data_IF_486120593946
#
_entry.id   IF_486120593946
#
_cell.length_a   1.000
_cell.length_b   1.000
_cell.length_c   1.000
_cell.angle_alpha   90.00
_cell.angle_beta   90.00
_cell.angle_gamma   90.00
#
_symmetry.space_group_name_H-M   'P 1'
#
loop_
_entity.id
_entity.type
_entity.pdbx_description
1 polymer ?
#
# COMPACT_ATOMS: atom_id res chain seq x y z
N UNK A 1 10.13 -37.07 9.01
CA UNK A 1 8.82 -36.79 9.90
C UNK A 1 8.20 -35.32 9.53
N UNK A 2 7.05 -34.63 10.21
CA UNK A 2 6.90 -33.70 10.20
C UNK A 2 7.74 -32.48 10.29
N UNK A 3 8.63 -32.92 11.62
CA UNK A 3 9.16 -31.96 11.90
C UNK A 3 10.17 -31.09 11.05
N UNK A 4 11.04 -32.67 10.31
CA UNK A 4 12.17 -31.92 9.32
C UNK A 4 11.93 -31.37 7.99
N UNK A 5 10.34 -31.60 7.91
CA UNK A 5 9.59 -31.34 6.99
C UNK A 5 9.55 -29.76 7.01
N UNK A 6 8.68 -29.42 8.17
CA UNK A 6 8.83 -28.20 8.46
C UNK A 6 9.80 -27.08 8.66
N UNK A 7 11.13 -27.98 9.13
CA UNK A 7 12.21 -27.38 9.10
C UNK A 7 12.73 -26.88 7.85
N UNK A 8 13.06 -28.22 7.10
CA UNK A 8 13.65 -27.68 5.43
C UNK A 8 12.40 -27.03 4.83
N UNK A 9 11.08 -26.07 5.18
CA UNK A 9 10.40 -25.53 4.63
C UNK A 9 10.67 -23.93 5.50
N UNK A 10 11.61 -23.81 6.71
CA UNK A 10 11.93 -22.75 7.20
C UNK A 10 10.86 -22.31 8.10
N UNK A 11 9.52 -22.75 8.44
CA UNK A 11 8.13 -23.21 8.90
C UNK A 11 8.64 -22.68 10.72
N UNK A 12 9.61 -23.90 10.95
CA UNK A 12 9.86 -23.49 12.52
C UNK A 12 11.53 -23.72 12.31
N UNK A 13 12.16 -23.12 12.96
CA UNK A 13 13.70 -22.61 13.04
C UNK A 13 13.73 -22.41 14.83
N UNK A 14 14.90 -22.97 14.89
CA UNK A 14 16.04 -23.15 16.20
C UNK A 14 15.67 -21.72 16.63
N UNK A 15 16.39 -21.26 18.19
CA UNK A 15 16.37 -20.43 18.65
C UNK A 15 17.92 -20.25 18.78
N UNK A 16 18.45 -19.38 19.51
CA UNK A 16 20.28 -18.98 19.57
C UNK A 16 20.80 -20.27 19.59
N UNK A 17 21.76 -20.50 18.27
CA UNK A 17 22.16 -22.23 18.04
C UNK A 17 21.91 -23.20 17.55
N UNK A 18 19.94 -22.86 17.21
CA UNK A 18 19.56 -23.45 16.06
C UNK A 18 19.02 -24.77 16.93
N UNK A 19 18.67 -24.75 17.61
CA UNK A 19 18.10 -25.80 19.13
C UNK A 19 16.77 -25.74 18.99
N UNK A 20 15.97 -26.84 18.57
CA UNK A 20 14.76 -26.82 18.52
C UNK A 20 14.11 -26.84 20.04
N UNK A 21 13.37 -25.83 20.33
CA UNK A 21 12.90 -26.51 21.92
C UNK A 21 11.35 -26.72 21.95
N UNK A 22 11.22 -27.98 21.16
CA UNK A 22 9.80 -28.55 20.91
C UNK A 22 8.81 -29.06 22.21
N UNK A 23 9.76 -29.24 23.55
CA UNK A 23 9.10 -29.48 24.78
C UNK A 23 8.40 -28.70 25.37
N UNK A 24 8.78 -27.11 24.74
CA UNK A 24 8.10 -25.95 25.97
C UNK A 24 6.57 -25.40 24.60
N UNK A 25 5.73 -24.67 25.82
CA UNK A 25 4.68 -23.84 25.43
C UNK A 25 5.49 -23.05 24.12
N UNK A 26 4.40 -22.77 22.99
CA UNK A 26 4.54 -21.71 22.38
C UNK A 26 3.84 -20.74 22.51
N UNK A 27 3.84 -19.69 22.17
CA UNK A 27 3.50 -18.45 22.60
C UNK A 27 2.95 -17.47 21.00
N UNK A 28 1.65 -17.31 21.48
CA UNK A 28 0.81 -16.23 20.22
C UNK A 28 1.63 -16.06 19.31
N UNK A 29 2.37 -15.32 19.64
CA UNK A 29 2.98 -14.69 18.43
C UNK A 29 3.97 -15.74 17.67
N UNK A 30 5.23 -16.08 18.16
CA UNK A 30 5.84 -17.52 17.64
C UNK A 30 4.82 -18.40 16.44
N UNK A 31 3.30 -18.82 17.15
CA UNK A 31 2.52 -19.50 16.86
C UNK A 31 1.72 -18.61 15.51
N UNK A 32 1.80 -17.13 15.80
CA UNK A 32 1.72 -16.30 14.13
C UNK A 32 2.51 -16.74 12.97
N UNK A 33 3.98 -16.34 13.60
CA UNK A 33 5.01 -16.15 12.62
C UNK A 33 5.02 -18.02 12.03
N UNK A 34 4.80 -19.32 12.80
CA UNK A 34 4.98 -19.98 12.41
C UNK A 34 3.90 -20.41 11.70
N UNK A 35 2.59 -19.98 11.20
CA UNK A 35 1.03 -19.95 10.43
C UNK A 35 1.71 -18.94 9.57
N UNK A 36 2.17 -18.29 9.31
CA UNK A 36 2.85 -17.08 8.14
C UNK A 36 3.63 -17.81 7.45
N UNK A 37 4.91 -18.32 7.99
CA UNK A 37 5.86 -19.26 7.13
C UNK A 37 5.12 -20.48 6.69
N UNK A 38 4.26 -21.27 7.14
CA UNK A 38 3.56 -22.11 6.87
C UNK A 38 2.78 -21.91 5.30
N UNK A 39 2.01 -20.84 5.30
CA UNK A 39 1.20 -20.12 3.96
C UNK A 39 2.05 -19.70 3.13
N UNK A 40 3.15 -18.82 3.37
CA UNK A 40 4.03 -18.34 2.25
C UNK A 40 4.73 -19.50 1.41
N UNK A 41 5.23 -20.90 2.62
CA UNK A 41 6.04 -21.65 1.99
C UNK A 41 4.83 -22.77 0.90
N UNK A 42 3.49 -22.79 1.58
CA UNK A 42 2.83 -23.65 0.81
C UNK A 42 2.57 -22.35 -1.13
N UNK A 43 2.50 -21.20 -0.99
CA UNK A 43 2.37 -20.10 -2.12
C UNK A 43 3.76 -20.60 -2.57
N UNK A 44 4.99 -20.60 -1.86
CA UNK A 44 6.11 -20.43 -2.82
C UNK A 44 6.35 -22.04 -3.53
N UNK A 45 5.90 -22.71 -2.96
CA UNK A 45 6.06 -24.45 -3.73
C UNK A 45 5.13 -23.92 -5.21
N UNK A 46 4.09 -23.67 -5.20
CA UNK A 46 3.29 -23.62 -6.04
C UNK A 46 3.70 -22.66 -7.20
N UNK A 47 4.64 -21.98 -6.91
CA UNK A 47 5.04 -20.32 -7.73
C UNK A 47 4.14 -19.39 -7.88
N UNK A 48 3.09 -19.39 -6.95
CA UNK A 48 1.82 -18.51 -6.26
C UNK A 48 1.89 -17.72 -5.81
N UNK A 49 0.85 -16.75 -5.72
CA UNK A 49 1.07 -15.29 -5.10
C UNK A 49 1.21 -14.21 -5.89
N UNK A 50 0.68 -13.09 -5.95
CA UNK A 50 0.66 -11.38 -6.78
C UNK A 50 2.64 -11.54 -7.32
N UNK A 51 2.80 -11.84 -8.11
CA UNK A 51 3.60 -11.40 -9.10
C UNK A 51 3.82 -9.84 -9.27
N UNK A 52 2.78 -9.18 -9.64
CA UNK A 52 3.04 -7.69 -9.63
C UNK A 52 3.58 -7.44 -11.21
N UNK A 53 3.75 -6.45 -11.31
CA UNK A 53 4.21 -5.80 -12.37
C UNK A 53 6.45 -5.73 -11.92
N UNK A 54 6.91 -6.72 -11.91
CA UNK A 54 8.20 -6.76 -11.32
C UNK A 54 9.39 -6.34 -12.17
N UNK A 55 9.86 -5.84 -12.42
CA UNK A 55 11.40 -5.81 -13.24
C UNK A 55 12.83 -5.80 -12.53
N UNK A 56 13.29 -6.33 -13.14
CA UNK A 56 15.08 -6.01 -12.22
C UNK A 56 16.11 -5.44 -13.35
N UNK A 57 16.54 -4.45 -13.09
CA UNK A 57 18.07 -4.00 -13.66
C UNK A 57 18.54 -4.12 -13.04
N UNK A 58 19.90 -4.63 -13.95
CA UNK A 58 21.37 -4.10 -13.40
C UNK A 58 22.39 -3.54 -14.01
N UNK A 59 23.14 -3.06 -13.33
CA UNK A 59 24.49 -2.21 -14.09
C UNK A 59 25.68 -2.75 -13.36
N UNK A 60 26.90 -3.61 -13.97
CA UNK A 60 27.54 -4.54 -12.75
C UNK A 60 27.28 -5.03 -11.73
N UNK A 61 28.01 -4.04 -10.15
CA UNK A 61 27.14 -5.19 -9.00
C UNK A 61 26.41 -4.51 -8.66
N UNK A 62 25.22 -3.40 -8.93
CA UNK A 62 24.26 -2.39 -8.74
C UNK A 62 23.03 -3.09 -9.19
N UNK A 63 22.17 -3.55 -8.27
CA UNK A 63 20.47 -3.95 -8.88
C UNK A 63 19.35 -2.97 -8.27
N UNK A 64 18.78 -2.96 -9.90
CA UNK A 64 17.63 -1.90 -9.38
C UNK A 64 16.52 -2.81 -9.53
N UNK A 65 14.95 -2.34 -8.66
CA UNK A 65 14.39 -3.55 -8.89
C UNK A 65 13.37 -2.57 -9.00
N UNK A 66 11.87 -2.26 -9.98
CA UNK A 66 11.17 -1.49 -10.32
C UNK A 66 9.74 -2.46 -10.12
N UNK A 67 8.96 -1.88 -9.03
CA UNK A 67 7.61 -2.68 -8.76
C UNK A 67 6.38 -1.99 -9.29
N UNK A 68 5.59 -1.94 -9.98
CA UNK A 68 4.33 -1.40 -10.69
C UNK A 68 3.60 -1.69 -9.54
N UNK A 69 2.98 -0.13 -8.61
CA UNK A 69 1.77 -0.66 -7.60
C UNK A 69 0.70 -0.29 -7.71
N UNK A 70 -0.48 -0.35 -6.91
CA UNK A 70 -1.90 -0.04 -7.37
C UNK A 70 -2.16 0.34 -5.77
N UNK A 71 -2.70 1.80 -5.50
CA UNK A 71 -2.90 2.23 -4.50
C UNK A 71 -4.91 1.96 -3.41
N UNK A 72 -4.60 0.55 -3.91
CA UNK A 72 -6.44 -0.10 -3.90
C UNK A 72 -6.05 -1.19 -2.47
N UNK A 73 -6.78 -0.95 -1.67
CA UNK A 73 -6.89 -2.74 -0.72
C UNK A 73 -7.44 -3.63 -1.38
N UNK A 74 -7.02 -4.48 -2.08
CA UNK A 74 -7.46 -5.69 -2.56
C UNK A 74 -6.93 -6.82 -1.80
N UNK A 75 -7.82 -7.87 -1.23
CA UNK A 75 -7.33 -9.29 -0.80
C UNK A 75 -6.68 -9.88 -1.65
N UNK A 76 -6.98 -9.68 -3.00
CA UNK A 76 -6.24 -11.18 -3.66
C UNK A 76 -4.90 -10.79 -4.12
N UNK A 77 -4.47 -9.93 -3.87
CA UNK A 77 -2.93 -9.54 -3.99
C UNK A 77 -1.96 -9.70 -2.88
N UNK A 78 -2.69 -10.29 -2.01
CA UNK A 78 -1.92 -11.00 -0.87
C UNK A 78 -1.91 -12.63 -0.82
N UNK A 79 -0.82 -13.36 -0.43
CA UNK A 79 0.16 -12.78 -0.29
C UNK A 79 1.26 -12.63 -1.44
N UNK A 80 2.10 -11.07 -1.50
CA UNK A 80 2.99 -11.06 -2.84
C UNK A 80 4.04 -12.40 -2.78
N UNK A 81 3.72 -12.55 -3.85
CA UNK A 81 5.03 -13.68 -4.92
C UNK A 81 6.43 -13.68 -4.33
N UNK A 82 6.92 -14.40 -4.10
CA UNK A 82 8.59 -14.43 -3.41
C UNK A 82 9.26 -14.07 -4.16
N UNK A 83 9.27 -13.93 -5.84
CA UNK A 83 10.01 -12.82 -6.05
C UNK A 83 10.42 -11.32 -5.69
N UNK A 84 8.87 -10.77 -5.29
CA UNK A 84 8.20 -9.00 -4.66
C UNK A 84 9.11 -9.24 -3.31
N UNK A 85 9.10 -10.10 -2.82
CA UNK A 85 9.52 -10.26 -1.42
C UNK A 85 11.37 -10.46 -0.91
N UNK A 86 11.43 -11.11 -2.07
CA UNK A 86 13.00 -11.57 -1.85
C UNK A 86 13.82 -10.48 -2.76
N UNK A 87 12.96 -9.54 -3.73
CA UNK A 87 13.50 -8.11 -4.13
C UNK A 87 13.35 -7.20 -3.10
N UNK A 88 12.59 -7.00 -2.24
CA UNK A 88 12.98 -6.27 -1.18
C UNK A 88 13.39 -6.38 -0.46
N UNK A 89 13.79 -7.89 -0.03
CA UNK A 89 14.32 -7.98 1.19
C UNK A 89 16.17 -7.76 0.93
N UNK A 90 16.40 -7.78 -0.41
CA UNK A 90 17.72 -7.54 -1.39
C UNK A 90 18.13 -6.40 -1.22
N UNK A 91 16.77 -5.28 -1.31
CA UNK A 91 17.38 -4.05 -1.55
C UNK A 91 17.45 -3.30 0.14
N UNK A 92 18.14 -2.18 -0.44
CA UNK A 92 19.35 -1.87 1.19
C UNK A 92 18.53 -0.15 1.26
N UNK A 93 17.68 0.30 0.27
CA UNK A 93 16.75 1.27 -0.11
C UNK A 93 15.38 0.76 -0.76
N UNK A 94 14.63 1.47 -0.12
CA UNK A 94 13.04 1.08 -0.80
C UNK A 94 12.91 2.93 -1.43
N UNK A 95 12.28 3.29 -2.27
CA UNK A 95 11.92 4.70 -2.72
C UNK A 95 10.75 4.58 -3.43
N UNK A 96 10.04 5.44 -3.13
CA UNK A 96 8.63 5.71 -3.41
C UNK A 96 8.02 7.08 -3.91
N UNK A 97 6.85 7.00 -4.78
CA UNK A 97 6.69 8.13 -5.69
C UNK A 97 6.56 9.45 -4.80
N UNK A 98 5.75 8.97 -2.72
CA UNK A 98 5.94 9.93 -2.11
C UNK A 98 6.35 9.64 -0.83
N UNK A 99 7.00 9.86 0.09
CA UNK A 99 7.34 9.31 1.27
C UNK A 99 6.25 9.23 2.09
N UNK A 100 5.61 8.43 2.61
CA UNK A 100 4.48 8.01 3.31
C UNK A 100 4.44 8.41 4.90
N UNK A 101 5.77 8.37 5.19
CA UNK A 101 5.98 9.32 6.37
C UNK A 101 6.09 10.25 6.93
N UNK A 102 6.35 11.11 5.71
CA UNK A 102 5.96 12.89 5.35
C UNK A 102 4.74 13.20 6.13
N UNK A 103 4.60 13.65 7.19
CA UNK A 103 2.91 14.13 8.30
C UNK A 103 2.99 15.48 6.99
N UNK A 104 4.66 16.51 7.54
CA UNK A 104 4.00 17.60 7.01
C UNK A 104 3.48 17.72 5.11
N UNK A 105 4.19 16.76 4.33
CA UNK A 105 3.60 16.53 3.13
C UNK A 105 1.99 16.40 2.82
N UNK A 106 1.53 15.44 4.12
CA UNK A 106 0.77 14.92 3.67
C UNK A 106 -0.67 15.70 4.41
N UNK A 107 -0.21 16.12 5.18
CA UNK A 107 -0.89 17.48 5.58
C UNK A 107 -1.22 18.57 4.51
N UNK A 108 -0.04 19.25 4.35
CA UNK A 108 -0.30 20.16 2.87
C UNK A 108 -0.52 19.21 1.83
N UNK A 109 -0.68 18.54 1.50
CA UNK A 109 -1.78 17.92 0.09
C UNK A 109 -3.21 18.25 0.86
N UNK A 110 -3.51 17.61 1.81
CA UNK A 110 -4.40 17.52 2.28
C UNK A 110 -5.24 18.96 2.38
N UNK A 111 -4.31 20.07 2.72
CA UNK A 111 -4.64 21.30 2.81
C UNK A 111 -4.97 21.66 1.04
N UNK A 112 -4.36 21.20 0.03
CA UNK A 112 -5.00 21.87 -1.17
C UNK A 112 -5.68 21.47 -1.50
N UNK A 113 -6.49 20.14 -1.14
CA UNK A 113 -7.97 19.65 -1.38
C UNK A 113 -8.90 20.62 -1.32
N UNK A 114 -8.79 21.41 -0.55
CA UNK A 114 -10.28 22.34 0.06
C UNK A 114 -9.80 24.03 -0.36
N UNK A 115 -10.74 24.64 -1.23
CA UNK A 115 -10.70 26.25 -1.14
C UNK A 115 -10.32 26.85 -0.04
N UNK A 116 -9.46 27.75 -0.41
CA UNK A 116 -9.15 28.92 1.15
C UNK A 116 -9.50 30.13 0.71
N UNK A 117 -9.93 30.77 -0.37
CA UNK A 117 -10.11 31.76 -0.65
C UNK A 117 -11.75 32.68 -0.05
N UNK A 118 -12.83 31.46 0.41
CA UNK A 118 -13.87 31.41 0.55
C UNK A 118 -14.83 31.75 -0.37
N UNK A 119 -14.31 30.68 -1.84
CA UNK A 119 -14.99 30.23 -2.71
C UNK A 119 -15.60 28.45 -2.15
N UNK A 120 -16.45 28.28 -3.15
CA UNK A 120 -16.98 26.72 -2.98
C UNK A 120 -16.92 26.25 -4.24
N UNK A 121 -17.09 24.98 -4.50
CA UNK A 121 -17.51 24.44 -5.65
C UNK A 121 -18.09 24.72 -6.77
N UNK A 122 -19.90 25.13 -6.07
CA UNK A 122 -20.34 25.81 -6.96
C UNK A 122 -19.61 26.97 -7.65
N UNK A 123 -18.97 27.77 -6.96
CA UNK A 123 -18.32 28.83 -7.85
C UNK A 123 -17.01 28.41 -9.22
N UNK A 124 -16.85 27.43 -9.13
CA UNK A 124 -16.31 26.62 -9.93
C UNK A 124 -16.31 25.87 -10.50
N UNK A 125 -17.75 25.30 -11.00
CA UNK A 125 -18.09 23.85 -11.84
C UNK A 125 -19.73 24.58 -12.37
N UNK A 126 -20.10 24.17 -13.75
CA UNK A 126 -21.48 24.81 -14.02
C UNK A 126 -22.19 23.80 -12.94
N UNK A 127 -23.89 24.70 -12.87
CA UNK A 127 -24.76 24.12 -12.55
C UNK A 127 -24.86 22.55 -12.69
N UNK A 128 -25.16 22.28 -13.74
CA UNK A 128 -25.42 20.48 -14.64
C UNK A 128 -24.37 19.53 -13.64
N UNK A 129 -23.20 20.18 -13.48
CA UNK A 129 -22.06 19.22 -13.41
C UNK A 129 -21.97 19.26 -11.44
N UNK A 130 -22.53 20.39 -10.88
CA UNK A 130 -22.51 20.68 -9.57
C UNK A 130 -23.94 19.10 -9.68
N UNK A 131 -24.63 19.29 -9.78
CA UNK A 131 -26.15 18.24 -9.62
C UNK A 131 -25.25 16.54 -10.19
N UNK A 132 -24.78 16.56 -10.87
CA UNK A 132 -23.88 14.81 -11.07
C UNK A 132 -23.19 14.66 -9.98
N UNK A 133 -22.29 15.89 -9.56
CA UNK A 133 -21.30 15.36 -8.21
C UNK A 133 -21.92 15.19 -7.02
N UNK A 134 -23.21 16.35 -6.67
CA UNK A 134 -24.06 15.80 -5.65
C UNK A 134 -24.46 14.53 -5.99
N UNK A 135 -24.98 13.99 -7.02
CA UNK A 135 -25.38 12.48 -7.08
C UNK A 135 -24.41 11.15 -6.93
N UNK A 136 -23.54 11.64 -7.59
CA UNK A 136 -22.25 10.53 -7.64
C UNK A 136 -22.07 10.55 -5.92
N UNK A 137 -21.98 12.21 -5.03
CA UNK A 137 -21.76 11.60 -3.65
C UNK A 137 -22.59 10.30 -2.99
N UNK A 138 -23.96 11.31 -3.50
CA UNK A 138 -25.06 10.02 -2.81
C UNK A 138 -24.92 8.65 -2.62
N UNK A 139 -24.66 8.73 -4.20
CA UNK A 139 -24.69 6.92 -4.83
C UNK A 139 -23.11 6.63 -3.63
N UNK A 140 -22.24 6.86 -3.56
CA UNK A 140 -21.28 6.62 -2.43
C UNK A 140 -21.51 7.10 -1.46
N UNK A 141 -22.66 7.38 -0.76
CA UNK A 141 -22.79 7.35 0.91
C UNK A 141 -22.01 8.60 1.38
N UNK A 142 -21.51 9.87 0.55
CA UNK A 142 -20.88 10.87 1.06
C UNK A 142 -22.16 12.41 1.32
N UNK A 143 -21.95 12.47 2.62
CA UNK A 143 -22.75 13.98 2.98
C UNK A 143 -22.91 14.94 2.27
N UNK A 144 -23.99 15.55 1.62
CA UNK A 144 -23.80 17.04 0.30
C UNK A 144 -23.00 18.26 1.05
N UNK A 145 -23.06 17.99 2.39
CA UNK A 145 -22.72 19.55 3.21
C UNK A 145 -20.77 19.38 2.81
N UNK A 146 -20.54 19.14 2.62
CA UNK A 146 -18.95 18.55 2.68
C UNK A 146 -17.99 19.08 1.56
N UNK A 147 -19.10 19.33 0.44
CA UNK A 147 -18.85 18.65 -0.78
C UNK A 147 -18.46 20.18 -1.40
N UNK A 148 -19.23 21.21 -1.16
CA UNK A 148 -18.82 22.52 -0.93
C UNK A 148 -17.42 22.90 -1.20
N UNK A 149 -16.71 22.58 0.18
CA UNK A 149 -15.23 22.69 0.21
C UNK A 149 -13.92 22.05 -0.38
N UNK A 150 -14.29 21.00 -1.53
CA UNK A 150 -13.68 20.60 -1.78
C UNK A 150 -13.23 21.02 -3.44
N UNK A 151 -11.93 20.71 -3.82
CA UNK A 151 -12.06 21.16 -5.02
C UNK A 151 -12.10 20.17 -6.37
N UNK A 152 -12.56 20.30 -7.84
CA UNK A 152 -12.85 19.21 -8.42
C UNK A 152 -11.53 18.32 -8.15
N UNK A 153 -10.46 18.18 -8.49
CA UNK A 153 -9.63 17.20 -8.72
C UNK A 153 -9.52 16.01 -7.41
N UNK A 154 -9.94 16.70 -6.24
CA UNK A 154 -9.96 15.87 -4.81
C UNK A 154 -11.38 15.21 -4.81
N UNK A 155 -12.44 15.89 -5.59
CA UNK A 155 -13.53 14.80 -5.33
C UNK A 155 -13.47 14.00 -6.73
N UNK A 156 -12.87 14.38 -7.83
CA UNK A 156 -12.50 13.14 -8.95
C UNK A 156 -12.05 11.99 -8.44
N UNK A 157 -10.61 12.56 -7.47
CA UNK A 157 -10.17 11.08 -7.01
C UNK A 157 -10.43 10.32 -6.05
N UNK A 158 -11.24 11.02 -5.15
CA UNK A 158 -11.98 10.49 -3.64
C UNK A 158 -13.35 9.49 -4.64
N UNK A 159 -14.43 9.73 -5.54
CA UNK A 159 -14.80 9.05 -6.27
C UNK A 159 -14.27 8.11 -6.67
N UNK A 160 -13.08 8.10 -7.47
CA UNK A 160 -12.41 7.57 -8.09
C UNK A 160 -12.07 5.77 -7.13
N UNK A 161 -11.60 6.34 -6.24
CA UNK A 161 -11.22 5.78 -5.03
C UNK A 161 -12.68 4.78 -4.33
N UNK A 162 -13.38 5.44 -4.10
CA UNK A 162 -14.56 5.02 -3.44
C UNK A 162 -14.96 4.11 -4.48
N UNK A 163 -15.20 4.07 -5.29
CA UNK A 163 -15.92 3.17 -6.72
C UNK A 163 -15.82 2.24 -6.56
N UNK A 164 -13.76 1.79 -6.66
CA UNK A 164 -13.20 0.97 -6.96
C UNK A 164 -13.33 0.46 -5.67
N UNK A 165 -13.49 0.88 -4.16
CA UNK A 165 -13.70 0.19 -2.63
C UNK A 165 -14.83 -0.69 -2.80
N UNK A 166 -15.96 -0.04 -3.31
CA UNK A 166 -16.96 -0.60 -3.36
C UNK A 166 -17.27 -2.39 -4.17
N UNK A 167 -15.87 -2.39 -5.29
CA UNK A 167 -16.41 -3.71 -5.88
C UNK A 167 -15.47 -4.58 -4.99
N UNK A 168 -14.69 -4.12 -3.82
CA UNK A 168 -13.99 -5.46 -3.56
C UNK A 168 -14.97 -5.59 -1.80
N UNK A 169 -15.07 -6.81 -2.08
CA UNK A 169 -16.20 -7.55 -0.78
C UNK A 169 -15.05 -7.74 -0.02
N UNK A 170 -13.66 -7.31 0.35
CA UNK A 170 -13.41 -7.61 1.50
C UNK A 170 -12.31 -6.65 1.98
N UNK A 171 -12.95 -6.30 3.09
CA UNK A 171 -12.55 -5.08 4.21
C UNK A 171 -10.76 -5.70 4.21
N UNK A 172 -10.17 -4.92 4.75
CA UNK A 172 -8.83 -4.73 5.66
C UNK A 172 -7.38 -5.30 4.96
N UNK A 173 -7.43 -5.26 3.70
CA UNK A 173 -6.06 -5.49 2.82
C UNK A 173 -5.79 -4.51 2.87
N UNK A 174 -4.15 -4.20 3.26
CA UNK A 174 -3.42 -3.18 3.28
C UNK A 174 -3.12 -2.66 1.39
N UNK A 175 -2.79 -1.46 0.83
CA UNK A 175 -2.63 -1.24 0.09
C UNK A 175 -1.02 -1.77 -0.26
N UNK A 176 -0.85 -2.23 -1.20
CA UNK A 176 0.81 -2.63 -1.22
C UNK A 176 2.00 -1.88 -0.88
N UNK A 177 2.13 -0.22 -1.65
CA UNK A 177 2.92 0.59 -1.16
C UNK A 177 3.02 0.71 0.43
N UNK A 178 2.15 0.59 1.23
CA UNK A 178 1.73 0.89 2.83
C UNK A 178 2.47 -0.43 3.26
N UNK A 179 2.05 -1.80 2.70
CA UNK A 179 2.80 -2.90 3.15
C UNK A 179 4.46 -3.03 2.85
N UNK A 180 4.67 -2.41 2.04
CA UNK A 180 6.14 -2.56 1.37
C UNK A 180 6.93 -1.23 2.85
N UNK A 181 5.82 -0.02 2.81
CA UNK A 181 6.71 0.85 3.31
C UNK A 181 6.67 0.40 4.74
N UNK A 182 5.63 -0.68 5.80
CA UNK A 182 5.79 -0.94 6.85
C UNK A 182 6.80 -1.97 6.91
N UNK A 183 7.27 -2.99 6.18
CA UNK A 183 8.19 -3.81 5.79
C UNK A 183 9.65 -2.88 5.86
N UNK A 184 9.89 -2.39 5.00
CA UNK A 184 10.92 -1.62 5.31
C UNK A 184 11.01 -0.49 6.23
N UNK A 185 10.19 0.10 7.16
CA UNK A 185 10.55 0.90 8.63
C UNK A 185 10.83 -0.50 9.63
N UNK A 186 10.04 -1.63 9.31
CA UNK A 186 10.43 -2.56 10.43
C UNK A 186 11.88 -3.08 10.07
N UNK A 187 12.09 -3.33 9.01
CA UNK A 187 13.38 -3.79 8.45
C UNK A 187 14.96 -2.69 8.71
N UNK A 188 14.55 -1.80 9.00
CA UNK A 188 15.96 -0.49 9.30
C UNK A 188 16.01 -0.10 8.35
N UNK A 189 15.33 -0.35 6.83
CA UNK A 189 15.96 0.12 5.23
C UNK A 189 15.75 1.91 5.26
N UNK A 190 16.89 2.15 4.30
CA UNK A 190 16.63 3.63 3.83
C UNK A 190 15.50 3.71 3.39
N UNK A 191 14.69 4.90 3.13
CA UNK A 191 13.61 5.45 2.84
C UNK A 191 13.17 6.76 1.92
N UNK A 192 13.40 6.43 0.84
CA UNK A 192 13.28 8.08 -0.37
C UNK A 192 11.75 8.10 -0.90
N UNK A 193 11.44 9.08 -1.61
CA UNK A 193 10.86 9.30 -3.13
C UNK A 193 11.40 10.21 -3.69
N UNK A 194 10.87 10.14 -4.59
CA UNK A 194 10.94 10.69 -6.69
C UNK A 194 10.44 12.13 -6.36
N UNK A 195 9.15 12.16 -5.93
CA UNK A 195 9.18 13.56 -6.01
C UNK A 195 8.11 14.06 -4.40
N UNK A 196 7.70 14.99 -3.97
CA UNK A 196 7.55 15.82 -3.06
C UNK A 196 6.03 15.88 -3.16
N UNK A 197 5.15 15.93 -1.84
CA UNK A 197 4.10 16.24 -1.95
C UNK A 197 3.32 18.10 -2.27
N UNK A 198 4.48 18.74 -2.08
CA UNK A 198 4.03 20.06 -2.74
C UNK A 198 4.22 20.20 -4.22
N UNK A 199 5.04 19.04 -5.14
CA UNK A 199 5.49 19.11 -6.60
C UNK A 199 4.07 18.20 -7.18
N UNK A 200 3.54 17.19 -6.30
CA UNK A 200 2.28 16.43 -6.66
C UNK A 200 1.01 17.15 -6.28
N UNK A 201 0.80 17.57 -5.63
CA UNK A 201 -0.69 18.84 -5.26
C UNK A 201 -0.68 19.90 -5.94
N UNK A 202 0.67 20.50 -6.48
CA UNK A 202 0.87 21.27 -7.55
C UNK A 202 0.54 21.24 -8.54
N UNK A 203 0.35 19.87 -9.19
CA UNK A 203 -0.08 19.79 -10.79
C UNK A 203 -1.42 18.96 -11.14
N UNK A 204 -1.78 18.92 -8.97
CA UNK A 204 -3.16 18.35 -9.41
C UNK A 204 -4.30 19.52 -9.63
N UNK A 205 -3.54 20.33 -8.50
CA UNK A 205 -4.45 22.08 -8.52
C UNK A 205 -4.10 22.90 -9.81
N UNK A 206 -3.52 23.13 -10.78
CA UNK A 206 -3.65 23.29 -11.60
C UNK A 206 -3.71 22.67 -13.14
N UNK A 207 -4.61 21.87 -12.78
CA UNK A 207 -5.76 20.93 -13.99
C UNK A 207 -7.28 21.37 -13.58
N UNK A 208 -7.53 22.16 -12.22
CA UNK A 208 -8.55 22.23 -11.51
C UNK A 208 -9.29 23.97 -12.55
#
# INVERSE_FOLDING_TARGET
GAQAFLTRLGVVQGGAGGALALGRTCTYQEAMVMANRLILAVYDEQDAGSKGLLWKATNGENTLYLLGTIHLDRDNVYPLHKSVREALQASEEVIFELDLNDQEGIALLQSLQTYSDGTTLADHISPELYQRVQTMAATLGMGSNDLDLYKPWALASTFSTLSLQNDTTGANAMAIDSYINAAAVNSGKAIGAVETYAFQGGIFDGVS
#
